data_IF_151187869877
#
_entry.id   IF_151187869877
#
_cell.length_a   1.000
_cell.length_b   1.000
_cell.length_c   1.000
_cell.angle_alpha   90.00
_cell.angle_beta   90.00
_cell.angle_gamma   90.00
#
_symmetry.space_group_name_H-M   'P 1'
#
loop_
_entity.id
_entity.type
_entity.pdbx_description
1 polymer ?
#
# COMPACT_ATOMS: atom_id res chain seq x y z
N UNK A 1 -1.30 9.88 -1.87
CA UNK A 1 -2.27 10.01 -2.36
C UNK A 1 -2.74 10.08 -3.74
N UNK A 2 -1.76 10.80 -4.71
CA UNK A 2 -1.79 10.36 -6.37
C UNK A 2 -1.45 9.32 -6.68
N UNK A 3 -0.48 8.21 -6.26
CA UNK A 3 -0.25 7.02 -6.62
C UNK A 3 -1.87 6.47 -6.51
N UNK A 4 -2.11 6.04 -5.40
CA UNK A 4 -3.79 5.32 -5.14
C UNK A 4 -4.51 5.52 -6.44
N UNK A 5 -4.67 7.00 -6.44
CA UNK A 5 -5.65 7.57 -7.77
C UNK A 5 -5.18 6.85 -8.86
N UNK A 6 -4.01 6.81 -9.30
CA UNK A 6 -3.62 6.60 -10.68
C UNK A 6 -3.46 5.11 -11.01
N UNK A 7 -3.76 4.09 -9.91
CA UNK A 7 -3.93 2.83 -9.95
C UNK A 7 -5.19 2.61 -9.71
N UNK A 8 -6.11 3.42 -9.54
CA UNK A 8 -7.71 3.26 -9.88
C UNK A 8 -8.22 3.42 -10.75
N UNK A 9 -7.39 4.33 -11.42
CA UNK A 9 -7.53 4.91 -13.00
C UNK A 9 -7.78 3.64 -13.56
N UNK A 10 -7.49 2.29 -13.83
CA UNK A 10 -7.27 1.42 -14.62
C UNK A 10 -6.67 0.26 -14.17
N UNK A 11 -6.12 0.09 -13.34
CA UNK A 11 -5.58 -1.16 -12.60
C UNK A 11 -6.25 -1.88 -11.82
N UNK A 12 -7.62 -1.32 -10.93
CA UNK A 12 -8.45 -2.18 -9.96
C UNK A 12 -8.91 -3.30 -10.94
N UNK A 13 -8.79 -3.41 -12.54
CA UNK A 13 -9.55 -4.60 -13.09
C UNK A 13 -8.65 -5.29 -13.98
N UNK A 14 -7.15 -4.52 -13.72
CA UNK A 14 -5.83 -5.17 -14.05
C UNK A 14 -5.57 -6.36 -13.82
N UNK A 15 -5.55 -7.15 -14.44
CA UNK A 15 -5.24 -8.99 -14.06
C UNK A 15 -3.67 -8.57 -13.28
N UNK A 16 -3.67 -8.89 -12.02
CA UNK A 16 -2.25 -8.98 -11.31
C UNK A 16 -1.74 -7.83 -11.21
N UNK A 17 -2.59 -7.08 -10.58
CA UNK A 17 -2.14 -5.58 -10.06
C UNK A 17 -1.30 -5.76 -9.20
N UNK A 18 -0.04 -5.10 -8.59
CA UNK A 18 0.94 -5.63 -8.01
C UNK A 18 1.64 -6.90 -7.63
N UNK A 19 1.00 -7.65 -8.50
CA UNK A 19 2.32 -9.05 -8.94
C UNK A 19 2.77 -8.64 -9.89
N UNK A 20 2.30 -7.93 -10.86
CA UNK A 20 2.86 -7.53 -12.16
C UNK A 20 3.86 -6.68 -12.27
N UNK A 21 5.37 -6.96 -12.82
CA UNK A 21 6.44 -5.51 -12.79
C UNK A 21 5.94 -4.91 -13.72
N UNK A 22 5.64 -3.23 -13.62
CA UNK A 22 5.81 -2.40 -14.40
C UNK A 22 7.42 -2.60 -15.05
N UNK A 23 7.36 -1.50 -16.35
CA UNK A 23 9.01 -1.39 -17.14
C UNK A 23 9.33 -0.27 -16.43
N UNK A 24 10.63 -1.26 -15.95
CA UNK A 24 11.64 -1.40 -14.68
C UNK A 24 12.56 0.18 -15.25
N UNK A 25 12.84 0.13 -16.73
CA UNK A 25 13.27 1.83 -17.41
C UNK A 25 12.60 2.94 -16.76
N UNK A 26 11.63 2.67 -16.99
CA UNK A 26 10.32 4.03 -16.69
C UNK A 26 10.05 4.09 -15.30
N UNK A 27 10.31 3.16 -14.51
CA UNK A 27 9.60 3.48 -12.89
C UNK A 27 11.01 3.92 -12.42
N UNK A 28 12.77 4.07 -12.48
CA UNK A 28 13.49 4.68 -12.72
C UNK A 28 13.95 5.77 -12.97
N UNK A 29 12.90 5.92 -14.47
CA UNK A 29 12.91 7.38 -14.52
C UNK A 29 11.79 8.14 -14.22
N UNK A 30 11.06 7.70 -13.72
CA UNK A 30 9.83 8.60 -12.87
C UNK A 30 10.30 8.82 -11.08
N UNK A 31 10.67 8.09 -10.66
CA UNK A 31 11.31 8.37 -9.24
C UNK A 31 12.77 9.18 -9.69
N UNK A 32 13.35 9.34 -10.35
CA UNK A 32 14.39 10.53 -10.85
C UNK A 32 13.70 11.57 -10.90
N UNK A 33 12.34 11.65 -11.85
CA UNK A 33 11.34 12.91 -12.03
C UNK A 33 11.01 13.22 -10.71
N UNK A 34 10.37 12.30 -10.09
CA UNK A 34 9.93 12.78 -8.34
C UNK A 34 11.10 13.27 -7.98
N UNK A 35 11.95 12.79 -7.60
CA UNK A 35 12.79 13.08 -6.98
C UNK A 35 13.36 14.69 -6.85
N UNK A 36 13.43 14.78 -8.42
CA UNK A 36 14.18 16.48 -8.33
C UNK A 36 13.10 17.43 -8.45
N UNK A 37 11.67 16.65 -8.18
CA UNK A 37 10.28 18.25 -8.87
C UNK A 37 9.35 17.55 -7.35
N UNK A 38 9.99 17.09 -6.46
CA UNK A 38 8.75 16.72 -5.47
C UNK A 38 8.11 18.01 -4.85
N UNK A 39 8.98 19.24 -4.73
CA UNK A 39 9.29 20.29 -3.60
C UNK A 39 7.99 21.21 -4.72
N UNK A 40 7.58 20.91 -6.15
CA UNK A 40 7.23 21.76 -7.38
C UNK A 40 5.90 21.22 -7.68
N UNK A 41 5.38 20.19 -7.61
CA UNK A 41 4.52 19.48 -8.30
C UNK A 41 4.00 19.27 -9.78
N UNK A 42 5.11 19.86 -9.92
CA UNK A 42 5.40 19.43 -11.37
C UNK A 42 5.08 18.36 -12.36
N UNK A 43 5.31 17.00 -11.41
CA UNK A 43 5.61 16.05 -11.92
C UNK A 43 3.95 15.62 -12.81
N UNK A 44 4.08 15.01 -14.38
CA UNK A 44 3.58 14.39 -15.34
C UNK A 44 2.39 13.42 -14.87
N UNK A 45 1.58 12.98 -13.88
CA UNK A 45 1.06 12.21 -13.57
C UNK A 45 0.53 11.31 -14.74
N UNK A 46 -0.25 12.33 -15.60
CA UNK A 46 -0.80 11.52 -17.11
C UNK A 46 0.07 10.40 -17.80
N UNK A 47 1.77 10.57 -17.83
CA UNK A 47 2.41 9.76 -18.23
C UNK A 47 2.54 8.11 -17.69
N UNK A 48 2.33 7.79 -16.36
CA UNK A 48 2.77 7.04 -15.65
C UNK A 48 1.47 5.86 -16.02
N UNK A 49 1.38 4.88 -16.48
CA UNK A 49 0.56 3.74 -16.09
C UNK A 49 0.31 3.48 -14.87
N UNK A 50 -0.76 2.54 -14.62
CA UNK A 50 -1.49 1.84 -13.21
C UNK A 50 0.08 0.66 -12.62
N UNK A 51 0.24 0.42 -13.97
CA UNK A 51 1.76 -0.98 -13.81
C UNK A 51 2.36 -0.06 -12.98
N UNK A 52 3.46 1.30 -13.35
CA UNK A 52 4.11 1.46 -13.10
C UNK A 52 3.64 2.39 -11.73
N UNK A 53 2.91 2.72 -11.48
CA UNK A 53 2.22 3.17 -10.08
C UNK A 53 1.95 2.66 -9.08
N UNK A 54 1.77 1.22 -8.90
CA UNK A 54 1.74 0.16 -8.44
C UNK A 54 3.26 -0.23 -8.23
N UNK A 55 3.85 -0.33 -8.96
CA UNK A 55 5.55 -0.66 -8.51
C UNK A 55 6.29 0.39 -7.70
N UNK A 56 5.63 1.78 -7.85
CA UNK A 56 6.34 3.22 -7.19
C UNK A 56 5.56 3.48 -5.74
N UNK A 57 4.51 2.88 -5.54
CA UNK A 57 3.80 2.63 -4.57
C UNK A 57 4.51 1.57 -2.99
N UNK A 58 4.88 0.33 -3.97
CA UNK A 58 5.94 -0.57 -3.60
C UNK A 58 6.88 -0.19 -2.75
N UNK A 59 7.73 0.99 -3.95
CA UNK A 59 8.18 0.97 -3.30
C UNK A 59 8.79 2.01 -2.32
N UNK A 60 7.89 2.70 -2.51
CA UNK A 60 7.44 4.29 -1.56
C UNK A 60 7.81 3.07 -0.33
N UNK A 61 6.77 2.38 0.02
CA UNK A 61 6.79 1.76 1.61
C UNK A 61 7.69 1.13 2.15
N UNK A 62 8.63 0.24 1.23
CA UNK A 62 9.86 0.06 1.62
C UNK A 62 10.73 0.59 1.30
N UNK A 63 10.52 1.94 1.32
CA UNK A 63 12.07 2.86 1.25
C UNK A 63 11.41 3.66 2.53
N UNK A 64 10.72 3.94 3.37
CA UNK A 64 10.61 4.68 4.13
C UNK A 64 11.60 4.54 5.24
N UNK A 65 12.01 5.55 6.22
CA UNK A 65 12.77 5.13 7.51
C UNK A 65 12.33 4.21 8.31
N UNK A 66 11.19 4.50 8.70
CA UNK A 66 10.38 3.20 9.42
C UNK A 66 9.15 2.85 8.92
N UNK A 67 8.97 1.30 9.24
CA UNK A 67 7.95 0.59 8.43
C UNK A 67 6.62 1.45 8.55
N UNK A 68 5.66 1.57 8.02
CA UNK A 68 4.59 2.14 8.34
C UNK A 68 3.84 1.29 9.66
N UNK A 69 4.08 -0.05 9.77
CA UNK A 69 3.51 -0.70 10.69
C UNK A 69 5.19 -1.12 11.22
N UNK A 70 5.63 -0.50 12.53
CA UNK A 70 6.88 -0.49 13.10
C UNK A 70 6.91 -2.05 13.43
N UNK A 71 8.25 -2.77 13.19
CA UNK A 71 8.38 -3.76 13.35
C UNK A 71 8.52 -4.45 14.76
N UNK A 72 8.59 -3.70 15.59
CA UNK A 72 8.58 -4.18 17.23
C UNK A 72 7.42 -4.15 17.37
N UNK A 73 6.37 -4.42 16.82
CA UNK A 73 4.84 -4.65 17.04
C UNK A 73 4.45 -6.13 16.76
N UNK A 74 5.34 -6.29 15.51
CA UNK A 74 4.87 -7.75 15.04
C UNK A 74 5.21 -9.10 15.33
N UNK A 75 6.29 -8.74 16.91
CA UNK A 75 6.33 -10.04 17.47
C UNK A 75 4.54 -10.03 18.20
N UNK A 76 4.51 -8.77 18.92
CA UNK A 76 2.73 -9.00 19.98
C UNK A 76 1.79 -8.70 18.64
N UNK A 77 1.68 -8.92 17.67
CA UNK A 77 0.51 -9.29 16.25
C UNK A 77 0.35 -10.93 16.49
N UNK A 78 1.95 -11.05 16.35
CA UNK A 78 1.64 -12.87 16.09
C UNK A 78 1.47 -13.38 16.57
N UNK A 79 1.94 -13.24 18.21
CA UNK A 79 1.42 -13.39 19.73
C UNK A 79 0.04 -13.43 19.78
N UNK A 80 -0.83 -12.55 19.69
CA UNK A 80 -2.01 -12.03 19.60
C UNK A 80 -2.43 -12.82 18.64
N UNK A 81 -2.24 -12.88 17.51
CA UNK A 81 -3.46 -13.69 16.53
C UNK A 81 -3.02 -15.52 16.93
N UNK A 82 -1.85 -15.80 17.42
CA UNK A 82 -2.04 -17.46 17.75
C UNK A 82 -2.24 -17.66 19.18
N UNK A 83 -2.30 -16.67 20.12
CA UNK A 83 -2.64 -17.25 21.13
C UNK A 83 -3.79 -16.56 22.36
N UNK A 84 -4.29 -15.17 21.20
CA UNK A 84 -5.21 -14.52 22.10
C UNK A 84 -6.83 -15.51 22.24
N UNK A 85 -7.29 -15.21 23.54
CA UNK A 85 -8.20 -16.04 23.70
C UNK A 85 -9.60 -16.25 23.09
N UNK A 86 -9.72 -14.79 22.63
CA UNK A 86 -11.14 -14.71 21.55
C UNK A 86 -10.91 -13.84 20.72
N UNK A 87 -11.52 -14.03 19.26
CA UNK A 87 -11.65 -12.68 17.79
C UNK A 87 -11.85 -11.07 18.69
N UNK A 88 -12.59 -11.02 19.50
CA UNK A 88 -12.55 -9.99 19.68
C UNK A 88 -11.57 -9.11 20.72
N UNK A 89 -10.69 -10.30 21.39
CA UNK A 89 -9.71 -9.49 22.19
C UNK A 89 -8.40 -9.01 21.68
N UNK A 90 -8.50 -9.91 20.24
CA UNK A 90 -7.66 -9.85 18.75
C UNK A 90 -8.00 -8.47 18.78
N UNK A 91 -9.21 -7.84 18.05
CA UNK A 91 -9.89 -6.91 17.17
C UNK A 91 -9.48 -5.89 18.20
N UNK A 92 -9.84 -5.85 19.47
CA UNK A 92 -9.34 -4.35 20.27
C UNK A 92 -7.92 -4.21 20.92
N UNK A 93 -7.22 -5.13 20.98
CA UNK A 93 -6.15 -5.06 21.01
C UNK A 93 -5.47 -4.23 19.66
N UNK A 94 -5.50 -5.07 18.01
CA UNK A 94 -5.07 -4.50 17.01
C UNK A 94 -5.50 -3.00 16.69
N UNK A 95 -7.17 -2.61 17.29
CA UNK A 95 -7.14 -1.06 17.33
C UNK A 95 -6.65 -0.18 17.73
N UNK A 96 -6.24 -1.06 19.08
CA UNK A 96 -4.95 0.13 20.32
C UNK A 96 -3.80 -0.03 20.07
N UNK A 97 -3.52 -0.51 18.75
CA UNK A 97 -1.72 -0.55 18.12
C UNK A 97 -1.51 0.03 16.74
N UNK A 98 -3.27 0.16 16.12
CA UNK A 98 -2.90 1.13 15.38
C UNK A 98 -3.74 2.61 15.71
N UNK A 99 -4.36 2.71 17.09
CA UNK A 99 -4.10 3.72 17.52
C UNK A 99 -2.84 4.65 18.33
N UNK A 100 -2.15 3.82 18.55
CA UNK A 100 -0.77 4.03 19.28
C UNK A 100 0.46 4.65 18.16
N UNK A 101 0.31 4.12 16.68
CA UNK A 101 1.16 4.77 15.83
C UNK A 101 0.70 6.17 15.46
N UNK A 102 1.79 7.14 14.76
CA UNK A 102 1.65 8.15 14.45
C UNK A 102 0.40 9.07 13.76
N UNK A 103 -0.42 9.95 13.96
CA UNK A 103 -1.00 10.42 13.01
C UNK A 103 -1.24 10.41 11.51
N UNK A 104 0.06 10.80 10.79
CA UNK A 104 0.60 10.46 9.51
C UNK A 104 0.73 8.84 9.24
N UNK A 105 1.28 8.21 10.00
CA UNK A 105 1.05 6.49 10.17
C UNK A 105 -0.16 6.35 9.83
N UNK A 106 -0.83 6.52 10.45
CA UNK A 106 -2.32 5.88 10.99
C UNK A 106 -3.21 6.26 9.85
N UNK A 107 -3.19 7.60 8.69
CA UNK A 107 -3.74 8.22 7.79
C UNK A 107 -3.53 7.40 6.85
N UNK A 108 -1.99 7.44 6.72
CA UNK A 108 -1.34 6.57 5.27
C UNK A 108 -1.93 4.89 5.48
N UNK A 109 -1.97 4.36 6.62
CA UNK A 109 -2.46 2.80 6.81
C UNK A 109 -3.92 2.61 6.50
N UNK A 110 -5.09 3.61 6.48
CA UNK A 110 -6.42 4.18 6.46
C UNK A 110 -6.94 3.88 4.87
N UNK A 111 -5.30 5.16 4.34
CA UNK A 111 -5.62 4.75 2.80
C UNK A 111 -5.23 3.50 2.46
N UNK A 112 -4.23 3.19 2.60
CA UNK A 112 -4.05 1.71 2.38
C UNK A 112 -4.81 0.62 2.41
N UNK A 113 -5.38 1.13 3.68
CA UNK A 113 -6.81 -0.20 3.26
C UNK A 113 -7.97 -0.15 2.59
N UNK A 114 -8.08 1.33 2.78
CA UNK A 114 -9.28 1.50 1.86
C UNK A 114 -8.93 0.94 0.55
N UNK A 115 -7.61 1.32 0.03
CA UNK A 115 -7.11 1.13 -0.86
C UNK A 115 -7.13 -0.54 -1.43
N UNK A 116 -6.89 -1.17 -0.46
CA UNK A 116 -6.54 -2.66 -1.13
C UNK A 116 -8.22 -3.31 -0.91
N UNK A 117 -8.95 -2.73 0.11
CA UNK A 117 -10.65 -2.84 -0.19
C UNK A 117 -10.99 -2.81 -1.60
N UNK A 118 -10.59 -1.88 -2.00
CA UNK A 118 -11.53 -1.58 -3.82
C UNK A 118 -10.82 -2.59 -4.65
N UNK A 119 -9.40 -3.14 -4.51
CA UNK A 119 -8.63 -4.19 -5.15
C UNK A 119 -9.47 -5.52 -5.10
N UNK A 120 -9.62 -5.84 -3.63
CA UNK A 120 -10.14 -7.01 -3.58
C UNK A 120 -11.53 -7.10 -3.64
N UNK A 121 -12.19 -6.14 -3.81
CA UNK A 121 -13.95 -5.87 -4.59
C UNK A 121 -13.54 -6.33 -5.63
N UNK A 122 -12.60 -5.89 -6.48
CA UNK A 122 -12.21 -6.71 -7.46
C UNK A 122 -11.62 -7.40 -8.47
N UNK A 123 -11.74 -8.65 -7.17
CA UNK A 123 -10.98 -9.99 -7.61
C UNK A 123 -11.48 -10.40 -8.24
N UNK A 124 -12.65 -10.44 -9.08
CA UNK A 124 -13.32 -11.12 -10.09
C UNK A 124 -12.52 -11.10 -11.44
N UNK A 125 -12.05 -10.09 -11.68
CA UNK A 125 -11.02 -9.20 -12.96
C UNK A 125 -9.87 -9.18 -12.64
N UNK A 126 -9.59 -8.61 -11.49
CA UNK A 126 -8.10 -8.49 -11.23
C UNK A 126 -6.97 -9.57 -10.82
N UNK A 127 -8.06 -10.62 -10.10
CA UNK A 127 -7.64 -11.88 -9.74
C UNK A 127 -6.62 -11.97 -8.60
N UNK A 128 -6.94 -10.81 -7.99
CA UNK A 128 -5.87 -10.50 -6.37
C UNK A 128 -6.85 -10.57 -5.21
N UNK A 129 -6.79 -11.78 -5.01
CA UNK A 129 -7.43 -11.96 -3.35
C UNK A 129 -6.77 -11.37 -2.11
N UNK A 130 -7.37 -11.47 -0.93
CA UNK A 130 -7.14 -10.66 0.20
C UNK A 130 -5.56 -11.61 0.50
N UNK A 131 -5.27 -12.87 0.03
CA UNK A 131 -4.05 -14.10 -0.02
C UNK A 131 -2.82 -13.79 -0.76
N UNK A 132 -3.19 -12.76 -1.90
CA UNK A 132 -2.30 -12.69 -3.11
C UNK A 132 -1.48 -11.06 -3.12
N UNK A 133 -2.50 -10.44 -2.12
CA UNK A 133 -2.45 -8.79 -1.76
C UNK A 133 -1.60 -8.51 -0.88
N UNK A 134 -1.87 -9.58 0.34
CA UNK A 134 -1.08 -9.39 1.82
C UNK A 134 0.03 -9.60 2.08
#
# INVERSE_FOLDING_TARGET
QKFFEKVEESGLESEGIFRLSGCTAKVKQYREELDAKFNADKFKWDRMCHREAAVMLKAFFRELPTSLFPVEYIPAFITLIERGPHIKVQFQALHLMIMALPDANRDTAQALMTFFNKVIANESKNRMSIWNIS
#
